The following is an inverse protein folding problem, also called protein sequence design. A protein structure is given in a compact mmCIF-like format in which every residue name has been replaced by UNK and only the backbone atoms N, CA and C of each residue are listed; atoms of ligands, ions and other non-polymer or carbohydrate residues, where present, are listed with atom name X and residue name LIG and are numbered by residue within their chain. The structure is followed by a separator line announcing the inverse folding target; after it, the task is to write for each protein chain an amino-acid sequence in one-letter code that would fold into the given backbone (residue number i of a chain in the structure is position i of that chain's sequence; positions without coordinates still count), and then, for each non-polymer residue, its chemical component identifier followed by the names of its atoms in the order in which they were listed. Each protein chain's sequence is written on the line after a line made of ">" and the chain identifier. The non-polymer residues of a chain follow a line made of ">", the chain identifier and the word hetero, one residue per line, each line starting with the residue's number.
data_IF_425046078359
#
_entry.id   IF_425046078359
#
_cell.length_a   1.000
_cell.length_b   1.000
_cell.length_c   1.000
_cell.angle_alpha   90.00
_cell.angle_beta   90.00
_cell.angle_gamma   90.00
#
_symmetry.space_group_name_H-M   'P 1'
#
loop_
_entity.id
_entity.type
_entity.pdbx_description
1 polymer ?
#
# COMPACT_ATOMS: atom_id res chain seq x y z
N UNK A 1 7.81 13.45 -11.81
CA UNK A 1 8.25 12.27 -11.20
C UNK A 1 8.88 12.65 -10.44
N UNK A 2 9.25 11.88 -9.37
CA UNK A 2 10.56 12.26 -8.52
C UNK A 2 10.93 10.64 -7.94
N UNK A 3 11.38 10.07 -8.56
CA UNK A 3 12.34 8.97 -8.44
C UNK A 3 12.77 8.27 -6.92
N UNK A 4 13.01 8.96 -6.35
CA UNK A 4 13.20 9.00 -4.77
C UNK A 4 11.88 8.06 -4.11
N UNK A 5 11.07 8.29 -4.09
CA UNK A 5 10.02 7.87 -3.70
C UNK A 5 9.14 6.64 -4.57
N UNK A 6 9.54 6.78 -5.83
CA UNK A 6 9.28 5.98 -6.54
C UNK A 6 10.01 4.18 -5.79
N UNK A 7 11.82 5.14 -5.98
CA UNK A 7 12.57 3.81 -5.13
C UNK A 7 11.70 3.26 -3.78
N UNK A 8 11.23 4.45 -2.86
CA UNK A 8 10.80 3.96 -1.38
C UNK A 8 9.41 2.91 -1.69
N UNK A 9 9.06 3.27 -2.77
CA UNK A 9 7.83 2.00 -3.30
C UNK A 9 7.94 1.15 -3.81
N UNK A 10 9.23 1.09 -4.17
CA UNK A 10 9.88 -0.03 -4.86
C UNK A 10 10.06 -1.20 -3.52
N UNK A 11 10.80 -0.11 -2.41
CA UNK A 11 11.27 -0.95 -1.50
C UNK A 11 10.37 -1.41 -0.10
N UNK A 12 9.47 -0.32 -0.54
CA UNK A 12 8.18 -1.05 0.58
C UNK A 12 6.95 -1.92 0.04
N UNK A 13 7.00 -1.96 -1.21
CA UNK A 13 6.48 -3.38 -2.45
C UNK A 13 7.73 -4.88 -1.39
N UNK A 14 8.55 -4.14 -1.99
CA UNK A 14 9.59 -5.83 -1.60
C UNK A 14 9.60 -6.02 0.22
N UNK A 15 9.24 -5.08 0.53
CA UNK A 15 8.89 -5.34 2.34
C UNK A 15 7.71 -5.76 2.51
N UNK A 16 6.54 -5.88 1.93
CA UNK A 16 5.44 -6.40 2.29
C UNK A 16 5.03 -7.69 1.87
N UNK A 17 5.62 -7.69 0.26
CA UNK A 17 5.70 -9.23 -0.57
C UNK A 17 6.68 -10.22 0.76
N UNK A 18 8.10 -9.40 1.14
CA UNK A 18 8.69 -10.41 1.89
C UNK A 18 7.63 -11.16 3.55
N UNK A 19 6.59 -10.15 3.64
CA UNK A 19 6.13 -10.42 5.24
C UNK A 19 5.28 -11.22 4.68
N UNK A 20 4.42 -11.08 3.40
CA UNK A 20 3.11 -11.77 2.97
C UNK A 20 3.73 -13.30 2.95
N UNK A 21 5.15 -13.35 2.34
CA UNK A 21 5.69 -14.91 2.12
C UNK A 21 5.91 -15.80 2.83
N UNK A 22 5.82 -15.21 4.38
CA UNK A 22 6.18 -16.09 5.76
C UNK A 22 4.87 -16.98 5.80
N UNK A 23 5.11 -18.19 6.21
CA UNK A 23 3.81 -18.97 6.82
C UNK A 23 3.71 -18.55 8.25
N UNK A 24 2.23 -18.98 8.52
CA UNK A 24 1.68 -18.53 9.79
C UNK A 24 1.74 -19.31 10.58
N UNK A 25 3.25 -19.36 11.31
CA UNK A 25 3.44 -20.89 12.44
C UNK A 25 2.73 -20.61 13.59
N UNK A 26 1.77 -19.21 13.83
CA UNK A 26 1.43 -19.09 15.35
C UNK A 26 0.04 -17.98 15.10
N UNK A 27 0.03 -17.56 16.19
CA UNK A 27 -0.89 -16.04 16.29
C UNK A 27 -0.54 -15.45 15.15
N UNK A 28 -1.01 -14.94 14.24
CA UNK A 28 -0.27 -13.89 14.07
C UNK A 28 -0.67 -12.21 14.41
N UNK A 29 -1.13 -11.07 13.66
CA UNK A 29 -1.56 -9.79 13.97
C UNK A 29 -2.76 -10.60 14.40
N UNK A 30 -3.30 -10.22 15.67
CA UNK A 30 -4.58 -10.79 16.32
C UNK A 30 -5.98 -9.76 15.36
N UNK A 31 -6.85 -9.88 15.33
CA UNK A 31 -8.11 -9.44 15.26
C UNK A 31 -8.68 -8.53 16.11
N UNK A 32 -8.95 -6.64 15.73
CA UNK A 32 -8.87 -6.28 13.95
C UNK A 32 -7.73 -5.85 13.76
N UNK A 33 -6.50 -5.40 14.33
CA UNK A 33 -5.36 -5.02 14.93
C UNK A 33 -4.63 -4.94 13.03
N UNK A 34 -4.65 -6.68 12.71
CA UNK A 34 -4.16 -7.00 10.91
C UNK A 34 -5.02 -5.93 10.07
N UNK A 35 -6.20 -5.70 10.08
CA UNK A 35 -6.70 -4.78 9.05
C UNK A 35 -6.04 -3.75 9.34
N UNK A 36 -5.95 -3.23 10.42
CA UNK A 36 -5.14 -1.40 10.92
C UNK A 36 -3.33 -1.78 10.02
N UNK A 37 -3.50 -2.61 10.31
CA UNK A 37 -1.30 -3.21 9.46
C UNK A 37 -1.72 -2.94 8.03
N UNK A 38 -2.71 -3.50 7.66
CA UNK A 38 -3.10 -3.51 6.31
C UNK A 38 -3.63 -2.32 5.43
N UNK A 39 -4.14 -1.47 6.08
CA UNK A 39 -4.18 -0.47 6.27
C UNK A 39 -3.36 1.01 5.62
N UNK A 40 -2.41 0.91 7.08
CA UNK A 40 -1.54 1.43 7.38
C UNK A 40 -0.50 1.54 6.42
N UNK A 41 -0.07 0.52 5.87
CA UNK A 41 0.58 -0.24 4.95
C UNK A 41 0.74 0.08 3.23
N UNK A 42 -0.72 0.18 3.46
CA UNK A 42 -0.80 0.61 1.73
C UNK A 42 -1.18 1.76 1.53
N UNK A 43 -1.63 2.47 2.79
CA UNK A 43 -1.69 4.11 2.76
C UNK A 43 -0.48 4.74 2.50
N UNK A 44 0.70 3.93 3.41
CA UNK A 44 2.57 4.38 2.81
C UNK A 44 2.73 3.99 1.16
N UNK A 45 2.36 3.20 1.10
CA UNK A 45 2.03 2.49 -0.11
C UNK A 45 1.63 3.85 -1.53
N UNK A 46 0.61 4.22 -1.41
CA UNK A 46 -0.28 4.84 -1.90
C UNK A 46 0.52 6.16 -1.83
N UNK A 47 0.41 7.17 -0.66
CA UNK A 47 1.57 7.93 -0.33
C UNK A 47 2.84 7.90 -1.33
N UNK A 48 3.57 6.83 -1.15
CA UNK A 48 4.77 6.84 -2.75
C UNK A 48 4.62 6.92 -3.40
N UNK A 49 3.36 6.35 -3.94
CA UNK A 49 3.17 6.11 -5.50
C UNK A 49 2.52 7.49 -5.81
N UNK A 50 1.62 8.67 -5.07
CA UNK A 50 1.57 9.31 -5.43
C UNK A 50 2.78 10.51 -5.62
N UNK A 51 3.88 11.10 -4.45
CA UNK A 51 4.51 11.52 -4.59
C UNK A 51 5.42 11.26 -5.65
N UNK A 52 5.82 9.73 -5.90
CA UNK A 52 6.72 10.02 -7.23
C UNK A 52 6.01 10.25 -8.65
N UNK A 53 4.89 9.19 -8.63
CA UNK A 53 4.22 9.57 -10.17
C UNK A 53 3.45 11.02 -10.16
N UNK A 54 3.11 11.63 -9.40
CA UNK A 54 2.01 13.34 -9.57
C UNK A 54 0.65 12.92 -9.93
N UNK A 55 0.55 11.55 -9.76
CA UNK A 55 -0.98 11.34 -10.29
C UNK A 55 -2.03 10.12 -9.51
N UNK A 56 -2.78 10.82 -9.10
CA UNK A 56 -4.02 10.35 -8.20
C UNK A 56 -3.94 9.26 -8.68
N UNK A 57 -5.05 9.01 -9.95
CA UNK A 57 -5.55 7.72 -10.60
C UNK A 57 -4.82 6.85 -10.45
N UNK A 58 -3.59 6.55 -10.86
CA UNK A 58 -1.99 5.99 -11.03
C UNK A 58 -1.79 5.58 -10.44
N UNK A 59 -1.52 6.81 -8.92
CA UNK A 59 -0.91 5.80 -7.43
C UNK A 59 -2.01 4.85 -7.35
N UNK A 60 -3.08 5.33 -7.02
CA UNK A 60 -4.16 4.57 -6.60
C UNK A 60 -4.62 3.27 -7.13
N UNK A 61 -4.45 2.47 -8.56
CA UNK A 61 -4.57 1.49 -8.94
C UNK A 61 -3.58 0.87 -8.89
N UNK A 62 -2.42 1.43 -8.77
CA UNK A 62 -1.07 0.69 -9.01
C UNK A 62 -0.94 -0.07 -7.25
N UNK A 63 -1.21 0.70 -6.35
CA UNK A 63 -1.43 0.68 -4.96
C UNK A 63 -2.48 -0.51 -4.49
N UNK A 64 -3.67 -0.51 -5.25
CA UNK A 64 -4.57 -1.49 -5.43
C UNK A 64 -4.37 -2.57 -6.04
N UNK A 65 -4.09 -2.71 -7.35
CA UNK A 65 -3.45 -3.53 -7.59
C UNK A 65 -2.66 -4.74 -7.37
N UNK A 66 -1.60 -4.01 -7.00
CA UNK A 66 -0.05 -4.38 -5.65
C UNK A 66 -1.08 -5.41 -4.37
N UNK A 67 -2.16 -4.27 -4.25
CA UNK A 67 -2.89 -5.74 -3.30
C UNK A 67 -3.69 -6.67 -3.49
N UNK A 68 -4.09 -6.46 -4.64
CA UNK A 68 -4.74 -7.82 -5.15
C UNK A 68 -3.80 -9.04 -5.34
N UNK A 69 -2.44 -8.59 -5.88
CA UNK A 69 -1.60 -9.39 -5.97
C UNK A 69 -0.98 -10.14 -4.95
N UNK A 70 -0.72 -9.36 -3.74
CA UNK A 70 -0.29 -9.50 -2.87
C UNK A 70 -1.18 -10.69 -2.33
N UNK A 71 -2.46 -10.18 -2.11
CA UNK A 71 -3.33 -10.92 -1.38
C UNK A 71 -3.40 -12.66 -2.19
N UNK A 72 -3.51 -12.35 -3.61
CA UNK A 72 -3.42 -14.01 -4.31
C UNK A 72 -2.25 -14.60 -4.24
N UNK A 73 -1.20 -14.20 -3.68
CA UNK A 73 0.05 -14.64 -3.43
C UNK A 73 0.25 -15.21 -2.27
N UNK A 74 -0.52 -14.61 -0.67
CA UNK A 74 -0.55 -15.11 0.21
C UNK A 74 -1.43 -16.25 0.17
N UNK A 75 -2.69 -16.33 -0.68
CA UNK A 75 -3.56 -17.34 -0.59
C UNK A 75 -2.76 -18.76 -0.95
N UNK A 76 -1.31 -18.10 -1.53
CA UNK A 76 -0.25 -19.68 -1.93
C UNK A 76 0.61 -20.31 -1.07
N UNK A 77 0.50 -19.65 0.30
CA UNK A 77 1.24 -19.66 1.40
C UNK A 77 0.93 -20.29 2.17
N UNK A 78 1.40 -21.14 2.75
CA UNK A 78 0.88 -22.26 3.57
C UNK A 78 0.28 -21.50 5.19
N UNK A 79 -0.62 -21.52 5.51
CA UNK A 79 -1.09 -21.26 7.07
C UNK A 79 -1.86 -19.75 6.95
N UNK A 80 -1.92 -19.18 5.80
CA UNK A 80 -2.60 -17.66 5.72
C UNK A 80 -3.75 -17.85 4.90
N UNK A 81 -4.79 -17.31 5.44
CA UNK A 81 -5.46 -17.49 4.96
C UNK A 81 -6.23 -15.56 4.18
N UNK A 82 -6.29 -15.96 2.86
CA UNK A 82 -6.83 -14.87 2.37
C UNK A 82 -8.11 -14.63 2.43
N UNK A 83 -8.20 -13.28 2.51
CA UNK A 83 -9.77 -12.59 2.94
C UNK A 83 -9.87 -11.23 2.24
N UNK A 84 -10.80 -11.32 1.70
CA UNK A 84 -11.39 -10.55 0.74
C UNK A 84 -11.98 -9.47 1.22
N UNK A 85 -11.84 -9.44 2.43
CA UNK A 85 -12.16 -7.43 3.70
C UNK A 85 -10.48 -6.91 3.22
N UNK A 86 -9.27 -7.66 3.41
CA UNK A 86 -7.97 -7.45 3.61
C UNK A 86 -7.69 -6.40 1.74
N UNK A 87 -8.43 -7.23 1.03
CA UNK A 87 -8.13 -6.46 -0.08
C UNK A 87 -8.67 -5.11 -0.07
N UNK A 88 -10.27 -4.90 0.59
CA UNK A 88 -10.73 -3.83 0.31
C UNK A 88 -10.13 -3.02 1.27
N UNK A 89 -9.05 -3.31 2.31
CA UNK A 89 -8.76 -2.34 3.07
C UNK A 89 -7.39 -2.28 3.08
N UNK A 90 -6.36 -2.64 1.54
CA UNK A 90 -5.47 -2.22 1.12
C UNK A 90 -6.05 -1.34 0.09
N UNK A 91 -7.09 -1.89 -0.44
CA UNK A 91 -7.26 -0.11 -1.77
C UNK A 91 -8.44 0.71 -1.11
N UNK A 92 -9.00 0.47 0.33
CA UNK A 92 -9.07 1.92 1.19
C UNK A 92 -7.98 2.71 1.76
N UNK A 93 -6.52 2.32 2.05
CA UNK A 93 -5.30 2.33 2.76
C UNK A 93 -4.78 3.16 0.86
N UNK A 94 -4.36 2.43 0.08
CA UNK A 94 -3.95 3.02 -1.35
C UNK A 94 -4.54 4.37 -1.29
N UNK A 95 -6.01 4.29 -1.49
CA UNK A 95 -6.82 5.57 -1.71
C UNK A 95 -6.30 6.62 -0.81
N UNK A 96 -6.42 6.55 0.25
CA UNK A 96 -6.19 7.64 1.32
C UNK A 96 -5.23 8.23 1.47
N UNK A 97 -4.05 6.65 0.63
CA UNK A 97 -2.24 7.91 0.94
C UNK A 97 -2.25 8.43 -0.07
N UNK A 98 -3.13 8.17 -1.35
CA UNK A 98 -2.66 8.92 -3.02
C UNK A 98 -3.23 10.19 -2.75
N UNK A 99 -4.77 10.13 -2.14
CA UNK A 99 -5.35 11.46 -1.75
C UNK A 99 -4.46 12.24 -0.71
N UNK A 100 -4.03 12.02 0.53
CA UNK A 100 -3.16 12.34 1.37
C UNK A 100 -2.03 13.66 0.49
N UNK A 101 -1.40 12.65 -0.60
CA UNK A 101 -0.22 13.36 -1.28
C UNK A 101 -0.49 14.66 -2.09
N UNK A 102 -1.90 15.13 -2.34
CA UNK A 102 -2.53 15.93 -2.84
C UNK A 102 -1.79 17.04 -2.00
N UNK A 103 -1.69 17.47 -0.62
CA UNK A 103 -1.32 17.94 0.52
C UNK A 103 0.00 18.84 0.21
N UNK A 104 0.79 17.80 -0.16
CA UNK A 104 2.17 18.05 -0.22
C UNK A 104 2.69 18.47 -1.53
N UNK A 105 1.63 18.56 -2.82
CA UNK A 105 1.87 19.02 -4.04
C UNK A 105 1.45 20.54 -4.64
N UNK A 106 0.65 20.76 -4.11
CA UNK A 106 -0.06 22.33 -3.53
C UNK A 106 0.46 22.91 -2.97
N UNK A 107 0.78 24.16 -3.40
CA UNK A 107 1.58 24.97 -4.66
C UNK A 107 2.72 25.48 -4.35
N UNK A 108 3.70 25.45 -5.37
CA UNK A 108 4.90 26.75 -5.49
C UNK A 108 4.86 27.79 -6.07
N UNK A 109 4.46 28.81 -5.70
CA UNK A 109 4.34 30.31 -6.23
C UNK A 109 2.56 30.84 -6.39
N UNK A 110 2.62 31.58 -5.11
CA UNK A 110 1.97 33.22 -5.21
C UNK A 110 2.86 33.82 -4.73
N UNK A 111 4.11 34.73 -5.24
CA UNK A 111 4.62 35.30 -5.08
C UNK A 111 3.70 36.72 -6.03
N UNK A 112 3.99 37.66 -5.67
CA UNK A 112 3.46 38.88 -6.09
C UNK A 112 4.66 39.28 -7.30
#
# INVERSE_FOLDING_TARGET
>A
MRPLFLLLALLHMGLLWWLSDQPQTGLGIPHPWDKGAHFLAYALLGLLLRLGLGRFPLAFLLGAAYGGVDEYHQSLVPGREAFGLDLVVDALGAFVGAKAGDRWEAPKTSRP
#
